data_IF_567216285411
#
_entry.id   IF_567216285411
#
_cell.length_a   1.000
_cell.length_b   1.000
_cell.length_c   1.000
_cell.angle_alpha   90.00
_cell.angle_beta   90.00
_cell.angle_gamma   90.00
#
_symmetry.space_group_name_H-M   'P 1'
#
loop_
_entity.id
_entity.type
_entity.pdbx_description
1 polymer ?
#
# COMPACT_ATOMS: atom_id res chain seq x y z
N UNK A 1 -1.78 10.57 -17.13
CA UNK A 1 -2.31 10.73 -15.71
C UNK A 1 -3.56 10.05 -15.83
N UNK A 2 -4.12 9.53 -14.91
CA UNK A 2 -5.85 8.99 -15.35
C UNK A 2 -6.85 9.73 -15.49
N UNK A 3 -6.62 10.88 -14.56
CA UNK A 3 -7.93 11.62 -14.71
C UNK A 3 -7.89 12.58 -16.57
N UNK A 4 -7.18 12.44 -17.02
CA UNK A 4 -6.91 13.07 -18.58
C UNK A 4 -7.76 12.09 -19.22
N UNK A 5 -7.82 10.69 -18.80
CA UNK A 5 -8.87 9.66 -19.77
C UNK A 5 -10.07 9.24 -19.02
N UNK A 6 -10.34 9.82 -18.08
CA UNK A 6 -11.44 9.93 -16.63
C UNK A 6 -11.26 11.35 -16.13
N UNK A 7 -11.48 12.19 -17.07
CA UNK A 7 -12.36 13.68 -15.97
C UNK A 7 -13.02 13.65 -15.09
N UNK A 8 -12.62 14.29 -13.61
CA UNK A 8 -13.56 14.14 -12.95
C UNK A 8 -14.82 15.41 -13.14
N UNK A 9 -15.16 15.94 -14.12
CA UNK A 9 -16.24 16.97 -14.42
C UNK A 9 -16.99 16.44 -15.29
N UNK A 10 -17.01 15.30 -15.65
CA UNK A 10 -17.80 14.58 -16.45
C UNK A 10 -17.89 13.29 -15.74
N UNK A 11 -18.90 12.44 -15.71
CA UNK A 11 -19.92 11.73 -14.70
C UNK A 11 -20.11 10.14 -15.87
N UNK A 12 -18.80 9.15 -15.53
CA UNK A 12 -18.91 8.57 -16.88
C UNK A 12 -18.64 7.00 -15.81
N UNK A 13 -19.61 5.96 -16.89
CA UNK A 13 -20.16 4.54 -15.99
C UNK A 13 -18.72 3.84 -15.97
N UNK A 14 -19.02 3.18 -14.54
CA UNK A 14 -18.34 2.19 -13.71
C UNK A 14 -17.21 1.05 -15.02
N UNK A 15 -17.65 1.39 -15.86
CA UNK A 15 -16.69 -0.02 -16.88
C UNK A 15 -15.94 0.87 -17.46
N UNK A 16 -16.36 2.23 -17.74
CA UNK A 16 -14.72 3.40 -18.33
C UNK A 16 -13.76 3.61 -17.64
N UNK A 17 -14.23 4.00 -16.08
CA UNK A 17 -13.36 4.11 -14.83
C UNK A 17 -12.29 2.48 -14.95
N UNK A 18 -13.07 1.78 -14.94
CA UNK A 18 -12.25 0.48 -14.78
C UNK A 18 -11.24 0.15 -15.77
N UNK A 19 -11.63 0.39 -17.06
CA UNK A 19 -10.73 0.35 -18.02
C UNK A 19 -9.61 1.31 -18.34
N UNK A 20 -10.06 2.51 -17.86
CA UNK A 20 -8.89 3.73 -17.35
C UNK A 20 -7.94 3.39 -16.75
N UNK A 21 -8.42 3.11 -15.33
CA UNK A 21 -7.55 2.66 -14.21
C UNK A 21 -6.61 1.35 -14.74
N UNK A 22 -7.02 0.15 -14.81
CA UNK A 22 -6.63 -0.73 -15.80
C UNK A 22 -5.23 -0.43 -16.93
N UNK A 23 -5.42 0.62 -17.51
CA UNK A 23 -4.79 1.03 -18.37
C UNK A 23 -3.38 1.95 -17.82
N UNK A 24 -3.92 2.58 -16.80
CA UNK A 24 -2.90 3.44 -16.41
C UNK A 24 -2.33 2.44 -15.28
N UNK A 25 -3.38 1.84 -14.98
CA UNK A 25 -1.86 0.23 -13.95
C UNK A 25 -1.19 -0.01 -14.98
N UNK A 26 -1.38 -0.54 -16.31
CA UNK A 26 -0.58 -1.01 -17.50
C UNK A 26 0.79 -0.54 -18.10
N UNK A 27 0.61 0.75 -17.63
CA UNK A 27 1.50 2.33 -18.38
C UNK A 27 2.51 2.32 -17.31
N UNK A 28 1.94 2.63 -15.87
CA UNK A 28 3.01 3.50 -15.20
C UNK A 28 3.19 2.61 -14.01
N UNK A 29 2.68 1.46 -13.75
CA UNK A 29 2.99 0.56 -12.98
C UNK A 29 4.14 -0.51 -13.47
N UNK A 30 5.51 0.25 -13.78
CA UNK A 30 6.51 -0.47 -14.57
C UNK A 30 7.66 -1.53 -13.97
N UNK A 31 7.19 -1.61 -12.74
CA UNK A 31 7.99 -2.39 -11.56
C UNK A 31 9.05 -1.25 -11.20
N UNK A 32 9.47 -1.91 -9.93
CA UNK A 32 10.93 -0.89 -9.33
C UNK A 32 11.94 -0.91 -9.91
N UNK A 33 12.74 -1.96 -10.51
CA UNK A 33 13.97 -2.08 -11.53
C UNK A 33 13.74 -1.10 -12.67
N UNK A 34 12.71 -1.34 -13.29
CA UNK A 34 12.66 -0.47 -14.40
C UNK A 34 11.93 0.74 -14.40
N UNK A 35 11.33 1.61 -12.76
CA UNK A 35 11.08 2.74 -12.60
C UNK A 35 12.55 3.64 -12.17
N UNK A 36 13.60 2.76 -11.64
CA UNK A 36 14.85 3.36 -10.92
C UNK A 36 15.57 3.71 -12.24
N UNK A 37 15.83 2.30 -13.22
CA UNK A 37 16.70 2.52 -14.09
C UNK A 37 16.23 3.46 -14.99
N UNK A 38 14.97 3.83 -15.46
CA UNK A 38 14.14 5.59 -15.85
C UNK A 38 14.68 6.23 -15.69
N UNK A 39 14.49 6.63 -14.36
CA UNK A 39 14.52 7.56 -13.47
C UNK A 39 15.91 8.10 -13.54
N UNK A 40 17.25 7.13 -13.28
CA UNK A 40 18.46 7.49 -13.25
C UNK A 40 18.55 7.71 -15.01
N UNK A 41 18.47 7.17 -15.96
CA UNK A 41 18.73 7.22 -17.50
C UNK A 41 17.94 8.99 -17.44
N UNK A 42 16.93 9.51 -17.10
CA UNK A 42 16.60 10.83 -16.99
C UNK A 42 17.03 11.50 -16.63
N UNK A 43 17.97 10.99 -15.08
CA UNK A 43 18.66 12.25 -14.67
C UNK A 43 20.56 11.89 -15.21
N UNK A 44 20.58 11.60 -16.20
CA UNK A 44 22.35 11.53 -16.78
C UNK A 44 22.77 10.51 -15.77
N UNK A 45 22.43 9.81 -15.25
CA UNK A 45 23.23 8.82 -13.65
C UNK A 45 23.11 7.41 -14.36
N UNK A 46 24.43 6.95 -14.75
CA UNK A 46 24.66 5.41 -15.26
C UNK A 46 23.93 4.41 -14.16
N UNK A 47 23.13 3.85 -14.63
CA UNK A 47 22.42 2.84 -13.38
C UNK A 47 23.82 1.68 -13.21
N UNK A 48 24.46 1.50 -11.96
CA UNK A 48 25.29 0.53 -11.78
C UNK A 48 24.84 -0.63 -11.71
N UNK A 49 25.76 -1.65 -11.62
CA UNK A 49 25.42 -3.29 -11.16
C UNK A 49 24.30 -3.42 -9.78
N UNK A 50 24.80 -2.49 -9.09
CA UNK A 50 24.91 -2.87 -7.06
C UNK A 50 23.20 -2.46 -7.08
N UNK A 51 22.70 -1.06 -8.13
CA UNK A 51 22.28 -0.27 -8.19
C UNK A 51 20.54 -1.19 -8.49
N UNK A 52 20.85 -1.84 -9.68
CA UNK A 52 19.71 -2.85 -10.06
C UNK A 52 19.55 -4.10 -9.45
N UNK A 53 20.50 -4.51 -8.65
CA UNK A 53 20.51 -5.87 -7.62
C UNK A 53 19.81 -5.08 -6.36
N UNK A 54 19.73 -3.99 -5.68
CA UNK A 54 19.25 -3.13 -4.66
C UNK A 54 17.85 -3.70 -5.05
N UNK A 55 17.37 -2.64 -6.60
CA UNK A 55 16.01 -2.53 -6.71
C UNK A 55 15.20 -3.74 -7.08
N UNK A 56 16.15 -4.77 -7.34
CA UNK A 56 15.25 -6.11 -7.56
C UNK A 56 15.23 -6.92 -5.93
N UNK A 57 16.04 -6.69 -5.14
CA UNK A 57 15.99 -7.10 -3.91
C UNK A 57 14.39 -6.63 -2.96
N UNK A 58 13.98 -4.96 -3.50
CA UNK A 58 13.19 -4.50 -2.82
C UNK A 58 11.97 -5.14 -3.95
N UNK A 59 11.74 -5.36 -5.16
CA UNK A 59 10.74 -5.94 -5.82
C UNK A 59 10.53 -7.20 -5.41
N UNK A 60 11.53 -8.17 -4.69
CA UNK A 60 10.67 -9.37 -4.61
C UNK A 60 10.61 -9.11 -2.92
N UNK A 61 11.39 -8.38 -2.31
CA UNK A 61 10.41 -7.78 -0.85
C UNK A 61 9.08 -7.57 -1.11
N UNK A 62 8.69 -6.95 -1.73
CA UNK A 62 7.71 -6.08 -1.93
C UNK A 62 6.22 -7.46 -2.40
N UNK A 63 6.91 -8.32 -3.37
CA UNK A 63 5.85 -9.37 -3.58
C UNK A 63 5.71 -10.44 -2.64
N UNK A 64 6.94 -10.31 -1.98
CA UNK A 64 6.56 -11.56 -0.52
C UNK A 64 5.96 -11.02 0.26
N UNK A 65 6.32 -9.50 0.79
CA UNK A 65 5.22 -8.88 1.65
C UNK A 65 3.44 -8.92 1.22
N UNK A 66 3.57 -8.69 -0.32
CA UNK A 66 1.82 -8.94 -0.05
C UNK A 66 1.44 -10.08 -0.54
N UNK A 67 2.14 -11.34 -0.38
CA UNK A 67 1.62 -12.92 -0.70
C UNK A 67 1.71 -12.68 0.67
N UNK A 68 2.54 -12.40 1.71
CA UNK A 68 2.15 -12.75 3.28
C UNK A 68 0.39 -11.93 3.68
N UNK A 69 0.87 -11.03 3.41
CA UNK A 69 -0.66 -9.90 3.34
C UNK A 69 -2.30 -10.84 2.69
N UNK A 70 -1.73 -11.13 2.08
CA UNK A 70 -3.37 -12.23 1.06
C UNK A 70 -3.26 -13.69 1.83
N UNK A 71 -2.57 -14.34 2.53
CA UNK A 71 -2.07 -15.43 2.82
C UNK A 71 -3.51 -15.58 4.46
N UNK A 72 -4.22 -15.93 4.16
CA UNK A 72 -5.61 -16.49 5.37
C UNK A 72 -5.11 -16.48 6.51
N UNK A 73 -4.04 -17.33 6.65
CA UNK A 73 -3.58 -17.48 8.03
C UNK A 73 -3.20 -16.54 8.59
N UNK A 74 -2.41 -15.56 7.90
CA UNK A 74 -1.54 -14.47 8.23
C UNK A 74 -2.79 -12.87 9.23
N UNK A 75 -4.21 -13.29 7.48
CA UNK A 75 -5.50 -12.28 8.20
C UNK A 75 -5.98 -12.53 9.57
N UNK A 76 -5.83 -14.00 9.50
CA UNK A 76 -6.60 -14.89 10.94
C UNK A 76 -5.77 -14.21 12.21
N UNK A 77 -4.67 -13.94 12.30
CA UNK A 77 -3.23 -14.02 13.51
C UNK A 77 -3.41 -12.40 13.79
N UNK A 78 -3.40 -11.32 12.41
CA UNK A 78 -3.33 -10.33 12.68
C UNK A 78 -5.02 -9.94 13.61
N UNK A 79 -6.09 -10.20 13.16
CA UNK A 79 -7.21 -10.57 14.12
C UNK A 79 -7.23 -10.84 15.26
N UNK A 80 -6.36 -11.47 15.69
CA UNK A 80 -6.49 -12.41 17.38
C UNK A 80 -5.53 -11.80 17.89
N UNK A 81 -4.62 -10.83 17.10
CA UNK A 81 -3.32 -9.84 17.71
C UNK A 81 -4.00 -8.87 18.00
N UNK A 82 -5.03 -8.11 17.40
CA UNK A 82 -5.90 -6.66 17.75
C UNK A 82 -6.83 -7.09 18.79
N UNK A 83 -7.26 -7.96 18.85
CA UNK A 83 -8.65 -9.04 19.95
C UNK A 83 -7.84 -8.74 20.80
N UNK A 84 -6.75 -9.48 21.23
CA UNK A 84 -6.00 -9.14 22.00
C UNK A 84 -5.30 -7.49 23.16
N UNK A 85 -5.03 -7.05 22.20
CA UNK A 85 -4.59 -5.86 22.49
C UNK A 85 -5.50 -4.72 22.47
N UNK A 86 -7.18 -4.67 22.13
CA UNK A 86 -8.27 -4.55 22.59
C UNK A 86 -8.88 -5.15 23.59
N UNK A 87 -8.71 -6.43 24.23
CA UNK A 87 -8.99 -6.90 25.74
C UNK A 87 -7.78 -6.06 26.57
N UNK A 88 -6.54 -6.16 26.19
CA UNK A 88 -5.74 -5.66 27.80
C UNK A 88 -5.88 -4.22 27.55
N UNK A 89 -6.59 -3.40 26.73
CA UNK A 89 -7.04 -2.22 27.02
C UNK A 89 -8.22 -1.63 27.68
N UNK A 90 -9.01 -2.75 27.42
CA UNK A 90 -10.46 -3.04 28.19
C UNK A 90 -9.84 -3.38 29.52
N UNK A 91 -9.35 -3.73 29.71
CA UNK A 91 -9.16 -4.31 30.67
C UNK A 91 -8.13 -3.16 31.83
N UNK A 92 -7.27 -2.72 31.00
CA UNK A 92 -6.60 -1.44 31.95
C UNK A 92 -7.78 -0.36 31.99
N UNK A 93 -8.51 0.07 30.61
CA UNK A 93 -9.52 1.16 31.40
C UNK A 93 -10.05 0.67 32.54
N UNK A 94 -10.69 -0.67 32.54
CA UNK A 94 -11.10 -1.35 33.63
C UNK A 94 -10.58 -1.15 35.30
N UNK A 95 -9.42 -1.34 35.55
CA UNK A 95 -8.57 -1.02 36.25
C UNK A 95 -8.04 0.40 36.72
N UNK A 96 -7.58 1.00 35.96
CA UNK A 96 -7.88 2.55 35.90
C UNK A 96 -9.05 3.55 36.68
N UNK A 97 -10.28 2.53 36.36
CA UNK A 97 -11.76 3.32 36.51
C UNK A 97 -12.20 4.21 35.67
N UNK A 98 -13.24 4.82 35.00
CA UNK A 98 -13.72 5.78 34.39
C UNK A 98 -13.01 7.48 34.54
N UNK A 99 -11.77 7.65 34.09
CA UNK A 99 -10.97 8.73 34.02
C UNK A 99 -11.57 9.95 32.79
N UNK A 100 -12.89 10.59 33.30
CA UNK A 100 -13.44 11.02 32.08
C UNK A 100 -13.80 10.64 30.93
N UNK A 101 -15.26 11.16 30.55
CA UNK A 101 -15.82 10.83 29.30
C UNK A 101 -15.31 11.21 28.27
N UNK A 102 -14.78 10.73 26.92
CA UNK A 102 -14.74 11.36 25.80
C UNK A 102 -15.86 12.43 25.67
N UNK A 103 -14.88 14.28 25.79
CA UNK A 103 -15.80 15.17 25.78
C UNK A 103 -15.99 15.60 26.75
N UNK A 104 -15.94 14.76 28.19
CA UNK A 104 -16.16 15.56 29.41
C UNK A 104 -15.02 16.75 29.81
N UNK A 105 -15.26 18.03 29.79
CA UNK A 105 -14.61 19.16 30.60
C UNK A 105 -15.55 20.02 30.64
#
# INVERSE_FOLDING_TARGET
>A
MIWERCPKEIFVNKRRVKRAVTEAVCEYNKGIVRTVVETQNALGVATGGSTKQLATILECRKQQFRKRRQNASNKLALKLIKKAIHRKELLAQRREGMTYGAGQF
#
